data_IF_807232484870
#
_entry.id   IF_807232484870
#
_cell.length_a   1.000
_cell.length_b   1.000
_cell.length_c   1.000
_cell.angle_alpha   90.00
_cell.angle_beta   90.00
_cell.angle_gamma   90.00
#
_symmetry.space_group_name_H-M   'P 1'
#
loop_
_entity.id
_entity.type
_entity.pdbx_description
1 polymer ?
#
# COMPACT_ATOMS: atom_id res chain seq x y z
N UNK A 1 6.52 -26.94 28.53
CA UNK A 1 6.90 -26.07 27.28
C UNK A 1 5.79 -25.36 26.27
N UNK A 2 5.15 -24.09 26.41
CA UNK A 2 4.20 -23.71 25.56
C UNK A 2 4.76 -24.24 24.02
N UNK A 3 3.60 -24.80 22.82
CA UNK A 3 4.14 -25.21 22.14
C UNK A 3 3.77 -23.73 20.93
N UNK A 4 4.87 -23.21 20.30
CA UNK A 4 5.92 -22.50 19.33
C UNK A 4 4.70 -22.58 17.89
N UNK A 5 3.23 -21.94 18.01
CA UNK A 5 3.33 -22.57 16.89
C UNK A 5 3.54 -22.09 15.16
N UNK A 6 3.62 -23.19 14.39
CA UNK A 6 4.54 -23.10 13.48
C UNK A 6 4.37 -21.96 12.74
N UNK A 7 5.98 -21.12 12.31
CA UNK A 7 6.37 -19.99 11.26
C UNK A 7 6.15 -20.74 9.96
N UNK A 8 4.93 -20.20 8.84
CA UNK A 8 5.29 -20.41 7.75
C UNK A 8 6.17 -19.79 7.28
N UNK A 9 7.03 -20.40 6.50
CA UNK A 9 8.53 -20.47 5.98
C UNK A 9 8.26 -19.96 4.65
N UNK A 10 7.22 -20.19 3.91
CA UNK A 10 6.82 -20.26 2.75
C UNK A 10 7.25 -21.33 1.90
N UNK A 11 7.39 -21.99 2.17
CA UNK A 11 8.15 -23.24 1.67
C UNK A 11 6.96 -24.52 1.46
N UNK A 12 5.92 -24.10 0.65
CA UNK A 12 4.92 -25.03 0.04
C UNK A 12 5.38 -24.67 -1.83
N UNK A 13 5.73 -26.16 -2.21
CA UNK A 13 6.58 -26.78 -2.94
C UNK A 13 5.61 -26.07 -4.28
N UNK A 14 5.58 -24.86 -4.80
CA UNK A 14 4.91 -24.04 -5.72
C UNK A 14 5.98 -24.43 -7.05
N UNK A 15 5.56 -25.58 -8.01
CA UNK A 15 5.54 -25.89 -9.14
C UNK A 15 4.97 -24.19 -9.96
N UNK A 16 5.82 -22.96 -9.71
CA UNK A 16 6.31 -22.02 -11.23
C UNK A 16 6.78 -22.61 -12.30
N UNK A 17 5.67 -22.95 -13.35
CA UNK A 17 6.18 -23.14 -14.75
C UNK A 17 6.42 -21.32 -15.09
N UNK A 18 7.46 -20.78 -15.34
CA UNK A 18 7.63 -19.87 -15.55
C UNK A 18 7.42 -20.48 -17.45
N UNK A 19 6.07 -19.18 -17.48
CA UNK A 19 6.11 -19.50 -19.25
C UNK A 19 7.71 -18.68 -19.69
N UNK A 20 8.08 -19.91 -20.82
CA UNK A 20 8.93 -19.82 -21.26
C UNK A 20 9.06 -19.05 -22.81
N UNK A 21 9.22 -17.38 -22.21
CA UNK A 21 9.16 -16.64 -23.27
C UNK A 21 10.10 -15.54 -22.51
N UNK A 22 11.51 -15.87 -22.90
CA UNK A 22 12.75 -15.47 -22.85
C UNK A 22 12.47 -13.60 -23.22
N UNK A 23 12.93 -12.96 -22.36
CA UNK A 23 13.41 -11.51 -22.55
C UNK A 23 14.92 -11.45 -22.11
N UNK A 24 15.48 -11.57 -22.83
CA UNK A 24 17.35 -11.16 -22.36
C UNK A 24 16.94 -9.57 -22.43
N UNK A 25 17.13 -9.54 -21.14
CA UNK A 25 18.32 -7.53 -20.83
C UNK A 25 19.16 -7.85 -21.38
N UNK A 26 19.66 -7.38 -22.58
CA UNK A 26 20.95 -6.91 -22.82
C UNK A 26 21.20 -5.83 -21.86
N UNK A 27 22.27 -5.96 -21.31
CA UNK A 27 23.51 -4.99 -20.30
C UNK A 27 23.86 -4.57 -21.83
N UNK A 28 23.48 -3.29 -21.67
CA UNK A 28 24.45 -1.92 -22.75
C UNK A 28 25.58 -1.27 -22.02
N UNK A 29 26.77 -1.90 -22.20
CA UNK A 29 28.16 -0.80 -21.40
C UNK A 29 28.23 0.26 -22.39
N UNK A 30 28.64 1.10 -21.95
CA UNK A 30 28.93 2.53 -22.22
C UNK A 30 30.31 2.27 -22.67
N UNK A 31 30.80 2.11 -24.02
CA UNK A 31 32.17 2.55 -24.06
C UNK A 31 32.45 3.56 -25.30
N UNK A 32 33.29 4.47 -24.43
CA UNK A 32 33.67 5.67 -24.68
C UNK A 32 34.79 5.59 -25.71
N UNK A 33 34.03 6.02 -27.36
CA UNK A 33 35.77 6.36 -27.78
C UNK A 33 35.46 7.87 -28.50
N UNK A 34 36.64 8.58 -28.72
CA UNK A 34 36.64 9.37 -29.34
C UNK A 34 36.70 9.96 -30.90
N UNK A 35 36.28 10.46 -31.45
CA UNK A 35 36.82 11.55 -32.60
C UNK A 35 36.08 11.26 -33.83
N UNK A 36 36.04 12.79 -34.58
CA UNK A 36 35.94 13.00 -36.15
C UNK A 36 34.34 13.64 -36.54
N UNK A 37 34.08 14.90 -36.97
CA UNK A 37 33.21 15.75 -37.30
C UNK A 37 33.05 14.96 -38.84
N UNK A 38 31.60 14.85 -39.24
CA UNK A 38 30.98 14.68 -40.29
C UNK A 38 29.78 15.16 -40.45
N UNK A 39 29.49 15.80 -41.45
CA UNK A 39 28.01 16.72 -41.70
C UNK A 39 26.64 15.67 -41.39
N UNK A 40 25.43 15.74 -40.41
CA UNK A 40 24.65 15.26 -40.28
C UNK A 40 23.69 15.03 -41.61
N UNK A 41 23.74 13.70 -42.32
CA UNK A 41 22.50 12.96 -42.90
C UNK A 41 21.14 12.74 -42.06
N UNK A 42 19.85 13.02 -42.44
CA UNK A 42 18.89 13.37 -41.16
C UNK A 42 18.52 11.53 -41.82
N UNK A 43 18.63 11.02 -40.29
CA UNK A 43 18.46 9.27 -39.70
C UNK A 43 17.36 9.75 -39.38
N UNK A 44 15.93 9.31 -39.86
CA UNK A 44 15.13 8.80 -39.42
C UNK A 44 15.45 8.55 -38.23
N UNK A 45 14.60 9.00 -36.74
CA UNK A 45 14.65 8.46 -34.93
C UNK A 45 13.98 7.12 -35.47
N UNK A 46 14.56 5.73 -34.41
CA UNK A 46 13.77 4.76 -34.77
C UNK A 46 12.26 4.94 -33.66
N UNK A 47 11.37 4.50 -34.16
CA UNK A 47 10.45 4.55 -33.82
C UNK A 47 10.32 4.01 -32.23
N UNK A 48 10.36 4.50 -31.20
CA UNK A 48 9.96 4.15 -29.72
C UNK A 48 9.27 3.23 -29.99
N UNK A 49 10.05 1.53 -29.34
CA UNK A 49 8.87 0.64 -28.96
C UNK A 49 8.09 0.58 -27.73
N UNK A 50 6.64 0.21 -28.62
CA UNK A 50 6.05 0.68 -27.59
C UNK A 50 6.33 -0.23 -26.15
N UNK A 51 5.80 0.38 -25.27
CA UNK A 51 6.08 -0.58 -24.06
C UNK A 51 4.97 -1.75 -24.10
N UNK A 52 5.49 -2.59 -23.67
CA UNK A 52 4.95 -3.87 -22.94
C UNK A 52 3.17 -3.86 -22.78
N UNK A 53 2.19 -4.36 -23.50
CA UNK A 53 1.28 -4.70 -22.74
C UNK A 53 0.90 -4.95 -21.69
N UNK A 54 0.45 -4.08 -20.59
CA UNK A 54 0.89 -4.72 -19.21
C UNK A 54 -0.17 -6.00 -18.77
N UNK A 55 0.40 -6.67 -17.99
CA UNK A 55 0.00 -8.25 -17.96
C UNK A 55 -1.82 -8.27 -17.44
N UNK A 56 -2.91 -8.89 -18.04
CA UNK A 56 -3.85 -8.98 -18.02
C UNK A 56 -3.94 -9.57 -16.29
N UNK A 57 -4.76 -8.62 -14.94
CA UNK A 57 -5.13 -9.39 -13.71
C UNK A 57 -5.48 -10.50 -13.64
N UNK A 58 -5.08 -11.42 -12.85
CA UNK A 58 -5.26 -12.92 -12.51
C UNK A 58 -5.61 -13.16 -11.00
N UNK A 59 -6.75 -14.55 -11.09
CA UNK A 59 -6.81 -14.62 -9.46
C UNK A 59 -5.85 -16.17 -9.80
N UNK A 60 -4.95 -16.44 -8.83
CA UNK A 60 -4.42 -17.20 -8.69
C UNK A 60 -5.16 -18.02 -7.36
N UNK A 61 -6.05 -19.25 -7.61
CA UNK A 61 -6.97 -20.16 -6.02
C UNK A 61 -5.95 -20.72 -5.39
N UNK A 62 -6.12 -20.59 -4.63
CA UNK A 62 -5.24 -21.70 -3.62
C UNK A 62 -6.15 -22.59 -2.69
N UNK A 63 -6.97 -22.14 -2.59
CA UNK A 63 -8.22 -22.74 -1.49
C UNK A 63 -9.35 -22.80 -1.72
N UNK A 64 -10.08 -23.75 -1.92
CA UNK A 64 -11.65 -23.59 -1.97
C UNK A 64 -12.67 -22.97 -1.24
N UNK A 65 -11.45 -22.52 0.39
CA UNK A 65 -12.66 -21.89 1.36
C UNK A 65 -12.55 -20.05 0.59
N UNK A 66 -11.76 -20.07 -0.51
CA UNK A 66 -11.91 -18.35 -0.81
C UNK A 66 -13.32 -18.35 -1.86
N UNK A 67 -14.06 -19.46 -2.21
CA UNK A 67 -15.12 -19.23 -2.95
C UNK A 67 -16.22 -18.53 -2.47
N UNK A 68 -16.13 -18.93 -1.02
CA UNK A 68 -16.45 -17.92 0.05
C UNK A 68 -17.17 -16.53 0.09
N UNK A 69 -15.75 -16.02 -0.39
CA UNK A 69 -15.25 -14.48 -1.27
C UNK A 69 -15.93 -14.33 -2.44
N UNK A 70 -15.35 -14.99 -3.15
CA UNK A 70 -15.51 -14.27 -4.77
C UNK A 70 -15.47 -16.06 -5.40
N UNK A 71 -16.45 -15.72 -5.91
CA UNK A 71 -17.27 -16.59 -7.29
C UNK A 71 -16.06 -17.38 -8.06
N UNK A 72 -16.45 -18.18 -8.50
CA UNK A 72 -15.40 -19.28 -8.90
C UNK A 72 -15.58 -17.99 -10.64
N UNK A 73 -14.45 -17.88 -11.43
CA UNK A 73 -14.49 -17.47 -12.86
C UNK A 73 -15.19 -16.24 -12.75
N UNK A 74 -14.94 -15.37 -11.50
CA UNK A 74 -15.22 -13.95 -11.34
C UNK A 74 -13.74 -13.33 -11.64
N UNK A 75 -13.88 -12.20 -12.52
CA UNK A 75 -13.12 -11.51 -13.35
C UNK A 75 -12.32 -10.24 -12.37
N UNK A 76 -11.17 -9.81 -12.48
CA UNK A 76 -10.68 -8.65 -11.90
C UNK A 76 -10.79 -7.74 -12.75
N UNK A 77 -11.55 -6.29 -12.78
CA UNK A 77 -11.75 -4.93 -13.81
C UNK A 77 -10.34 -4.00 -13.58
N UNK A 78 -10.38 -3.47 -14.53
CA UNK A 78 -9.50 -2.51 -14.72
C UNK A 78 -10.17 -1.06 -14.84
N UNK A 79 -10.23 -0.76 -13.74
CA UNK A 79 -11.39 0.47 -13.75
C UNK A 79 -10.44 2.01 -13.64
N UNK A 80 -9.18 2.03 -13.48
CA UNK A 80 -8.54 3.21 -14.10
C UNK A 80 -7.31 3.11 -13.91
N UNK A 81 -6.62 3.66 -15.09
CA UNK A 81 -4.90 3.89 -15.86
C UNK A 81 -4.38 5.49 -15.61
N UNK A 82 -2.93 5.24 -16.55
CA UNK A 82 -2.34 6.06 -16.14
C UNK A 82 -1.83 7.00 -14.98
N UNK A 83 -1.87 6.53 -14.02
CA UNK A 83 -1.76 6.96 -12.52
C UNK A 83 0.24 6.62 -12.52
N UNK A 84 1.07 7.43 -11.80
CA UNK A 84 2.41 7.34 -11.32
C UNK A 84 2.48 6.19 -10.35
N UNK A 85 1.50 6.18 -9.47
CA UNK A 85 1.63 4.93 -8.79
C UNK A 85 0.54 5.29 -7.46
N UNK A 86 -0.39 4.18 -7.90
CA UNK A 86 -1.46 4.10 -7.04
C UNK A 86 -1.98 3.94 -5.75
N UNK A 87 -2.21 4.63 -5.27
CA UNK A 87 -1.89 4.30 -3.23
C UNK A 87 -3.60 4.40 -2.85
N UNK A 88 -3.01 4.48 -1.02
CA UNK A 88 -4.47 4.60 -0.26
C UNK A 88 -6.02 4.38 -0.84
N UNK A 89 -6.53 3.52 -1.16
CA UNK A 89 -7.81 3.86 -1.71
C UNK A 89 -8.75 3.67 -0.79
N UNK A 90 -9.82 4.54 -0.15
CA UNK A 90 -10.57 3.91 0.56
C UNK A 90 -12.17 4.81 -0.11
N UNK A 91 -13.54 3.87 -0.16
CA UNK A 91 -14.39 3.66 -0.29
C UNK A 91 -15.29 4.67 0.31
N UNK A 92 -16.07 5.52 -0.17
CA UNK A 92 -16.92 6.70 0.17
C UNK A 92 -18.61 6.08 0.20
N UNK A 93 -18.77 5.64 1.04
CA UNK A 93 -20.11 4.79 0.82
C UNK A 93 -21.39 5.89 0.57
N UNK A 94 -21.50 6.81 1.68
CA UNK A 94 -22.41 8.10 1.13
C UNK A 94 -22.89 8.62 -0.38
N UNK A 95 -21.44 8.57 -0.97
CA UNK A 95 -21.62 9.26 -1.84
C UNK A 95 -21.14 8.17 -3.06
N UNK A 96 -20.79 7.19 -2.81
CA UNK A 96 -20.73 6.31 -3.68
C UNK A 96 -19.59 6.61 -4.68
N UNK A 97 -18.50 6.66 -4.32
CA UNK A 97 -17.50 6.76 -5.02
C UNK A 97 -15.92 6.09 -4.39
N UNK A 98 -14.92 5.78 -5.05
CA UNK A 98 -13.54 5.56 -4.51
C UNK A 98 -13.07 6.92 -4.35
N UNK A 99 -11.82 6.91 -3.20
CA UNK A 99 -10.81 8.10 -3.58
C UNK A 99 -9.43 6.96 -3.89
N UNK A 100 -8.43 7.88 -4.08
CA UNK A 100 -7.08 6.79 -3.88
C UNK A 100 -5.95 7.87 -4.15
N UNK A 101 -5.26 7.34 -4.09
CA UNK A 101 -3.71 8.91 -4.29
C UNK A 101 -2.99 8.16 -5.00
N UNK A 102 -2.26 9.34 -6.12
CA UNK A 102 -1.10 9.50 -6.46
C UNK A 102 -0.07 10.35 -6.22
N UNK A 103 0.62 9.54 -5.02
CA UNK A 103 1.71 10.10 -3.86
C UNK A 103 2.91 11.17 -4.93
N UNK A 104 3.35 10.57 -5.71
CA UNK A 104 4.55 11.53 -6.48
C UNK A 104 4.21 12.36 -8.07
N UNK A 105 2.50 12.16 -8.02
CA UNK A 105 1.63 13.31 -8.53
C UNK A 105 1.04 14.52 -8.06
N UNK A 106 1.13 14.19 -6.70
CA UNK A 106 0.30 15.16 -5.40
C UNK A 106 -1.06 14.99 -5.87
N UNK A 107 -1.73 14.10 -6.23
CA UNK A 107 -3.26 14.44 -6.32
C UNK A 107 -4.02 13.43 -5.70
N UNK A 108 -4.88 13.50 -5.13
CA UNK A 108 -6.01 12.10 -4.57
C UNK A 108 -6.98 12.25 -5.90
N UNK A 109 -7.58 11.05 -6.32
CA UNK A 109 -8.31 11.16 -7.60
C UNK A 109 -9.52 10.17 -7.10
N UNK A 110 -10.67 10.81 -7.58
CA UNK A 110 -12.43 10.06 -7.34
C UNK A 110 -12.48 9.28 -8.69
N UNK A 111 -12.95 8.13 -8.35
CA UNK A 111 -14.11 7.25 -9.81
C UNK A 111 -15.42 6.92 -9.11
N UNK A 112 -15.84 6.61 -9.84
CA UNK A 112 -17.44 6.47 -10.08
C UNK A 112 -17.95 5.53 -10.84
N UNK A 113 -18.66 4.34 -10.63
CA UNK A 113 -18.64 3.23 -11.65
C UNK A 113 -19.68 3.71 -12.67
N UNK A 114 -19.48 3.54 -13.69
CA UNK A 114 -19.14 4.06 -15.37
C UNK A 114 -18.73 5.10 -15.58
N UNK A 115 -17.66 6.06 -14.84
CA UNK A 115 -17.28 6.92 -15.37
C UNK A 115 -15.81 6.78 -15.25
N UNK A 116 -15.05 7.84 -15.37
CA UNK A 116 -13.32 8.16 -15.91
C UNK A 116 -12.95 8.57 -13.90
N UNK A 117 -11.59 8.09 -13.55
CA UNK A 117 -11.39 8.83 -12.53
C UNK A 117 -10.82 9.99 -12.80
N UNK A 118 -11.46 10.83 -11.97
CA UNK A 118 -10.83 12.52 -12.04
C UNK A 118 -10.38 13.20 -10.44
N UNK A 119 -9.70 14.42 -10.58
CA UNK A 119 -8.86 14.58 -9.41
C UNK A 119 -9.95 15.20 -8.32
N UNK A 120 -9.56 14.97 -7.00
CA UNK A 120 -10.69 15.37 -6.01
C UNK A 120 -9.90 16.45 -4.96
N UNK A 121 -8.24 16.21 -4.77
CA UNK A 121 -7.86 16.74 -4.47
C UNK A 121 -6.11 17.02 -5.20
N UNK A 122 -5.82 18.16 -5.45
CA UNK A 122 -4.67 18.55 -6.36
C UNK A 122 -4.28 19.87 -5.42
N UNK A 123 -3.88 20.07 -4.97
CA UNK A 123 -2.22 18.99 -4.50
C UNK A 123 -3.40 18.65 -3.70
N UNK A 124 -2.62 17.10 -3.34
CA UNK A 124 -3.31 16.11 -2.60
C UNK A 124 -2.80 16.17 -1.03
N UNK A 125 -1.32 16.45 -1.06
CA UNK A 125 -0.35 16.56 -0.07
C UNK A 125 0.33 18.07 0.26
N UNK A 126 1.59 18.29 0.38
CA UNK A 126 2.24 19.48 0.66
C UNK A 126 1.90 20.32 -0.88
N UNK A 127 1.72 21.53 -0.82
CA UNK A 127 2.32 22.37 -1.92
C UNK A 127 3.94 22.98 -1.50
N UNK A 128 3.94 22.98 -2.94
CA UNK A 128 5.30 23.67 -3.29
C UNK A 128 7.32 23.32 -2.12
N UNK A 129 7.01 22.13 -1.95
CA UNK A 129 8.35 21.14 -1.00
C UNK A 129 9.49 21.09 -2.34
N UNK A 130 10.77 21.38 -1.31
CA UNK A 130 11.90 21.35 -2.05
C UNK A 130 11.79 19.45 -3.06
N UNK A 131 11.62 19.29 -4.09
CA UNK A 131 12.00 18.20 -4.82
C UNK A 131 13.31 17.12 -4.19
N UNK A 132 14.14 17.99 -3.79
CA UNK A 132 15.68 17.86 -3.08
C UNK A 132 15.46 17.14 -1.75
N UNK A 133 13.92 17.68 -0.82
CA UNK A 133 14.07 17.40 -0.09
C UNK A 133 12.85 16.14 0.45
N UNK A 134 11.94 16.55 -0.28
CA UNK A 134 10.55 15.42 -0.69
C UNK A 134 10.39 15.09 -1.83
N UNK A 135 10.29 13.18 -1.92
CA UNK A 135 10.21 12.52 -2.66
C UNK A 135 8.66 12.33 -3.26
N UNK A 136 8.01 12.66 -2.15
CA UNK A 136 6.18 12.34 -2.36
C UNK A 136 5.38 13.24 -1.50
N UNK A 137 5.31 14.06 -2.44
CA UNK A 137 4.86 15.59 -1.75
C UNK A 137 2.98 15.04 -1.56
N UNK A 138 2.66 14.40 -2.49
CA UNK A 138 1.48 13.99 -1.99
C UNK A 138 0.78 12.95 -1.05
N UNK A 139 -0.68 13.34 -0.63
CA UNK A 139 -1.07 12.28 0.11
C UNK A 139 -0.62 10.64 0.17
N UNK A 140 -0.58 9.70 0.56
CA UNK A 140 -0.43 8.65 0.88
C UNK A 140 -1.56 7.82 1.03
N UNK A 141 -1.80 6.75 2.08
CA UNK A 141 -2.77 6.38 2.68
C UNK A 141 -3.98 6.96 2.76
N UNK A 142 -4.89 7.10 3.05
CA UNK A 142 -6.41 7.42 3.00
C UNK A 142 -7.35 6.53 3.93
N UNK A 143 -7.91 6.56 4.72
CA UNK A 143 -9.01 6.29 5.52
C UNK A 143 -10.32 7.57 5.82
N UNK A 144 -10.88 7.00 6.16
CA UNK A 144 -12.58 7.91 7.04
C UNK A 144 -12.52 7.73 8.50
N UNK A 145 -11.97 9.18 9.00
CA UNK A 145 -12.75 8.83 10.59
C UNK A 145 -14.15 8.33 10.98
N UNK A 146 -14.66 8.53 12.02
CA UNK A 146 -15.74 8.17 12.74
C UNK A 146 -16.53 8.95 11.90
N UNK A 147 -16.96 10.06 12.05
CA UNK A 147 -17.88 10.94 11.10
C UNK A 147 -18.14 11.07 9.85
N UNK A 148 -17.09 10.27 8.76
CA UNK A 148 -16.83 10.23 7.44
C UNK A 148 -16.38 11.38 6.80
N UNK A 149 -15.64 12.02 7.19
CA UNK A 149 -14.52 12.85 7.19
C UNK A 149 -13.00 12.00 6.46
N UNK A 150 -12.48 12.38 5.46
CA UNK A 150 -11.17 11.80 4.74
C UNK A 150 -10.30 11.77 6.01
N UNK A 151 -9.30 10.84 6.47
CA UNK A 151 -8.22 11.52 6.92
C UNK A 151 -6.97 11.20 5.61
N UNK A 152 -5.64 11.50 5.38
CA UNK A 152 -5.11 11.85 4.54
C UNK A 152 -3.60 11.38 5.21
N UNK A 153 -2.55 10.18 5.17
CA UNK A 153 -1.51 10.12 5.05
C UNK A 153 -0.65 11.49 4.71
N UNK A 154 -0.45 12.68 4.92
CA UNK A 154 -0.06 13.68 4.10
C UNK A 154 1.71 13.28 4.29
N UNK A 155 2.35 12.63 3.23
CA UNK A 155 3.64 12.29 3.53
C UNK A 155 4.63 13.59 3.19
N UNK A 156 4.10 14.62 2.10
CA UNK A 156 4.87 15.72 2.28
C UNK A 156 5.00 16.48 3.33
N UNK A 157 3.54 16.95 3.53
CA UNK A 157 3.07 17.36 4.74
C UNK A 157 3.71 17.04 6.17
N UNK A 158 4.48 15.74 6.55
CA UNK A 158 4.85 15.10 7.53
C UNK A 158 3.88 15.00 8.62
N UNK A 159 2.86 14.70 8.37
CA UNK A 159 1.67 14.93 9.27
C UNK A 159 0.62 13.80 8.51
N UNK A 160 -0.71 13.90 9.91
CA UNK A 160 -2.25 13.03 9.17
C UNK A 160 -2.89 14.50 9.34
N UNK A 161 -3.52 14.61 8.28
CA UNK A 161 -4.69 15.80 7.78
C UNK A 161 -5.76 15.56 8.12
N UNK A 162 -7.16 16.15 8.26
CA UNK A 162 -8.42 15.84 7.96
C UNK A 162 -8.82 16.68 6.79
N UNK A 163 -9.39 16.28 6.22
CA UNK A 163 -10.46 16.72 5.05
C UNK A 163 -11.80 16.49 5.20
N UNK A 164 -12.47 17.91 4.78
CA UNK A 164 -14.06 17.77 5.13
C UNK A 164 -14.23 17.44 3.60
N UNK A 165 -15.39 16.24 3.30
CA UNK A 165 -15.49 15.83 1.82
C UNK A 165 -16.48 16.63 0.89
N UNK A 166 -17.19 17.21 1.24
CA UNK A 166 -17.93 18.07 0.83
C UNK A 166 -17.06 19.86 0.53
N UNK A 167 -16.79 20.26 1.48
CA UNK A 167 -15.46 21.95 1.20
C UNK A 167 -14.42 21.37 0.75
N UNK A 168 -13.93 20.37 1.11
CA UNK A 168 -12.56 20.06 0.50
C UNK A 168 -11.56 20.91 1.59
N UNK A 169 -11.97 21.49 2.64
CA UNK A 169 -11.51 22.53 3.58
C UNK A 169 -10.44 21.35 4.63
N UNK A 170 -8.53 21.58 4.81
CA UNK A 170 -7.86 20.74 4.95
C UNK A 170 -6.93 21.46 6.65
N UNK A 171 -7.41 20.26 7.93
CA UNK A 171 -6.78 21.09 8.87
C UNK A 171 -5.78 20.14 9.03
N UNK A 172 -4.85 20.03 10.03
CA UNK A 172 -3.93 19.10 10.53
C UNK A 172 -4.88 18.70 11.73
N UNK A 173 -4.32 17.32 11.93
CA UNK A 173 -4.97 16.56 13.44
C UNK A 173 -3.45 16.32 13.98
N UNK A 174 -2.32 16.11 13.76
CA UNK A 174 -1.39 16.09 14.17
C UNK A 174 0.09 15.90 13.18
N UNK A 175 0.87 16.51 13.35
CA UNK A 175 2.13 16.77 12.74
C UNK A 175 3.42 16.27 13.46
N UNK A 176 3.50 16.20 14.76
CA UNK A 176 4.43 16.12 15.85
C UNK A 176 4.44 14.84 16.62
N UNK A 177 5.13 14.63 17.55
CA UNK A 177 5.44 13.49 18.66
C UNK A 177 6.91 13.55 19.38
N UNK A 178 6.46 14.07 20.14
CA UNK A 178 7.60 14.40 21.61
C UNK A 178 8.44 16.30 21.14
N UNK A 179 7.48 16.98 20.31
CA UNK A 179 8.44 18.14 19.72
C UNK A 179 8.77 17.84 18.43
N UNK A 180 8.88 16.66 17.88
CA UNK A 180 9.96 16.45 16.41
C UNK A 180 8.88 16.11 15.61
N UNK A 181 9.29 16.59 14.55
CA UNK A 181 7.75 16.03 13.56
C UNK A 181 8.02 14.90 12.87
N UNK A 182 6.91 14.08 12.42
CA UNK A 182 7.00 12.80 11.86
C UNK A 182 7.66 12.79 10.64
N UNK A 183 8.34 11.73 10.07
CA UNK A 183 9.33 11.51 9.26
C UNK A 183 8.66 11.37 7.95
N UNK A 184 7.16 10.68 7.64
CA UNK A 184 6.05 10.92 6.04
C UNK A 184 5.39 9.65 6.46
N UNK A 185 4.06 10.23 7.37
CA UNK A 185 3.61 9.02 7.56
C UNK A 185 2.80 8.18 6.59
N UNK A 186 2.47 7.24 6.05
CA UNK A 186 2.12 6.20 5.30
C UNK A 186 1.03 6.01 4.96
N UNK A 187 0.68 4.71 5.66
CA UNK A 187 -0.60 4.14 5.59
C UNK A 187 -1.61 4.76 7.34
N UNK A 188 -2.77 3.94 7.52
CA UNK A 188 -3.40 4.29 8.98
C UNK A 188 -4.65 3.31 8.55
N UNK A 189 -5.05 3.30 10.12
CA UNK A 189 -6.20 2.65 10.52
C UNK A 189 -6.96 3.29 11.55
N UNK A 190 -7.93 3.42 11.81
CA UNK A 190 -9.37 4.08 12.64
C UNK A 190 -10.10 2.85 13.49
N UNK A 191 -9.45 2.49 14.71
CA UNK A 191 -10.25 1.83 15.40
C UNK A 191 -11.65 2.13 15.83
N UNK A 192 -12.73 1.26 16.45
CA UNK A 192 -13.83 1.54 16.67
C UNK A 192 -14.31 2.68 17.66
N UNK A 193 -13.42 2.93 18.58
CA UNK A 193 -13.15 4.04 19.43
C UNK A 193 -13.07 5.77 19.46
N UNK A 194 -12.53 5.41 17.67
CA UNK A 194 -11.79 6.80 17.33
C UNK A 194 -10.47 6.80 17.03
N UNK A 195 -9.68 6.24 18.02
CA UNK A 195 -8.60 5.68 17.93
C UNK A 195 -7.54 5.36 16.71
N UNK A 196 -6.85 6.64 16.29
CA UNK A 196 -5.99 6.33 14.82
C UNK A 196 -4.49 5.57 15.11
N UNK A 197 -4.44 4.46 14.44
CA UNK A 197 -3.25 4.04 14.24
C UNK A 197 -2.46 4.13 12.85
N UNK A 198 -1.11 4.80 12.94
CA UNK A 198 -0.54 4.85 11.88
C UNK A 198 0.84 4.61 11.75
N UNK A 199 1.30 4.27 10.95
CA UNK A 199 2.37 4.00 10.27
C UNK A 199 3.87 5.60 9.88
N UNK A 200 4.88 5.47 10.39
CA UNK A 200 5.88 7.00 9.98
C UNK A 200 6.91 6.06 9.57
N UNK A 201 7.00 5.65 8.09
CA UNK A 201 8.20 5.10 7.30
C UNK A 201 8.81 6.59 6.78
N UNK A 202 10.65 6.32 6.35
CA UNK A 202 10.70 7.81 5.68
C UNK A 202 10.55 7.81 4.18
N UNK A 203 9.77 7.31 3.11
CA UNK A 203 9.63 7.04 2.28
C UNK A 203 9.25 8.45 1.42
N UNK A 204 8.46 9.37 2.27
CA UNK A 204 8.25 11.08 1.67
C UNK A 204 9.43 11.57 1.67
N UNK A 205 10.99 11.30 2.39
CA UNK A 205 11.81 12.09 2.28
C UNK A 205 12.88 11.35 1.33
N UNK A 206 13.55 12.49 0.27
CA UNK A 206 14.68 12.36 0.30
C UNK A 206 15.78 11.91 0.53
N UNK A 207 16.49 10.77 0.13
CA UNK A 207 17.52 9.73 1.23
C UNK A 207 16.80 9.39 2.18
N UNK A 208 15.76 9.17 2.22
CA UNK A 208 15.62 8.42 3.78
C UNK A 208 15.45 8.18 5.17
N UNK A 209 16.06 7.87 5.30
CA UNK A 209 17.24 7.48 6.70
C UNK A 209 18.06 8.52 7.38
N UNK A 210 19.03 8.62 5.95
CA UNK A 210 19.99 9.79 6.03
C UNK A 210 19.33 11.35 5.58
N UNK A 211 18.06 11.58 5.49
CA UNK A 211 17.44 13.13 5.24
C UNK A 211 17.81 14.03 6.34
N UNK A 212 18.41 14.69 5.75
CA UNK A 212 18.34 16.25 7.17
C UNK A 212 17.26 16.51 7.33
N UNK A 213 15.52 16.28 6.84
CA UNK A 213 14.23 16.24 7.63
C UNK A 213 13.56 15.89 8.44
N UNK A 214 14.59 14.48 8.67
CA UNK A 214 14.46 13.31 9.57
C UNK A 214 14.58 13.65 11.09
N UNK A 215 13.36 14.17 11.59
CA UNK A 215 13.77 14.65 13.29
C UNK A 215 13.76 13.14 14.46
N UNK A 216 13.05 12.27 14.21
CA UNK A 216 13.05 11.11 14.98
C UNK A 216 13.61 10.26 14.31
N UNK A 217 14.25 9.38 15.93
CA UNK A 217 15.41 8.42 15.50
C UNK A 217 14.44 6.91 15.04
N UNK A 218 13.35 6.87 14.99
CA UNK A 218 12.76 5.65 14.27
C UNK A 218 11.88 6.14 13.47
N UNK A 219 11.73 5.01 12.65
CA UNK A 219 10.50 4.24 11.58
C UNK A 219 9.20 3.52 12.39
N UNK A 220 8.41 4.49 12.82
CA UNK A 220 7.50 4.25 13.96
C UNK A 220 6.23 3.92 13.61
N UNK A 221 5.50 2.84 14.56
CA UNK A 221 4.26 2.56 15.12
C UNK A 221 3.73 3.49 15.94
N UNK A 222 2.52 4.31 15.02
CA UNK A 222 2.27 5.12 16.66
C UNK A 222 0.27 4.65 16.48
N UNK A 223 0.13 5.53 17.74
CA UNK A 223 -1.32 5.68 18.01
C UNK A 223 -1.93 6.83 18.68
N UNK A 224 -2.71 7.80 17.91
CA UNK A 224 -3.72 9.04 18.13
C UNK A 224 -4.64 8.70 18.84
N UNK A 225 -4.68 8.91 20.56
CA UNK A 225 -5.83 8.81 21.17
C UNK A 225 -7.15 9.68 20.43
N UNK A 226 -8.23 9.64 21.02
CA UNK A 226 -9.46 10.40 21.00
C UNK A 226 -9.11 12.44 21.12
N UNK A 227 -8.11 11.99 22.76
CA UNK A 227 -7.84 13.42 23.58
C UNK A 227 -6.81 13.70 23.00
N UNK A 228 -6.07 13.43 21.80
CA UNK A 228 -5.40 13.55 21.07
C UNK A 228 -3.34 13.79 21.52
N UNK A 229 -3.41 12.39 22.38
CA UNK A 229 -2.24 12.15 22.94
C UNK A 229 -2.00 10.82 21.98
N UNK A 230 -0.66 11.15 21.50
CA UNK A 230 0.45 10.07 20.41
C UNK A 230 1.37 9.76 21.50
N UNK A 231 1.18 8.02 21.19
CA UNK A 231 1.95 7.28 21.93
C UNK A 231 2.22 6.65 20.54
N UNK A 232 4.01 6.54 20.66
CA UNK A 232 4.77 5.60 19.73
C UNK A 232 4.55 3.94 20.60
N UNK A 233 3.96 3.33 19.37
CA UNK A 233 3.60 1.61 19.90
C UNK A 233 4.95 0.94 19.72
N UNK A 234 5.30 0.94 18.47
CA UNK A 234 6.70 0.17 17.55
C UNK A 234 7.64 1.09 17.26
N UNK A 235 8.82 0.97 17.26
CA UNK A 235 10.00 1.71 17.08
C UNK A 235 11.01 0.72 16.31
N UNK A 236 11.30 -0.46 16.40
CA UNK A 236 12.21 -0.90 16.16
C UNK A 236 12.32 -1.54 14.37
N UNK A 237 11.25 -1.32 14.11
CA UNK A 237 11.09 -1.60 12.73
C UNK A 237 11.88 -0.56 11.54
N UNK A 238 12.34 -1.49 10.55
CA UNK A 238 13.49 -0.43 9.54
C UNK A 238 12.06 0.48 8.59
N UNK A 239 11.09 -0.21 8.24
CA UNK A 239 10.04 -0.21 7.24
C UNK A 239 8.84 -0.32 7.04
N UNK A 240 8.47 0.06 8.21
CA UNK A 240 6.30 0.08 8.71
C UNK A 240 5.38 0.71 7.92
N UNK A 241 4.99 0.11 6.98
CA UNK A 241 3.82 0.55 6.01
C UNK A 241 2.36 0.25 6.31
N UNK A 242 1.60 -0.64 5.40
CA UNK A 242 0.43 -0.78 6.34
C UNK A 242 -0.13 -1.27 7.02
N UNK A 243 -0.88 -0.74 7.74
CA UNK A 243 -1.18 -1.65 8.82
C UNK A 243 -2.65 -1.61 9.03
N UNK A 244 -3.46 -2.75 9.89
CA UNK A 244 -4.80 -3.11 10.13
C UNK A 244 -5.20 -3.71 11.56
N UNK A 245 -6.12 -3.84 11.80
CA UNK A 245 -6.45 -4.42 13.07
C UNK A 245 -7.75 -5.64 13.16
N UNK A 246 -7.40 -6.53 13.58
CA UNK A 246 -8.32 -7.54 13.50
C UNK A 246 -9.70 -6.81 14.19
N UNK A 247 -10.35 -7.89 13.62
CA UNK A 247 -11.91 -7.22 13.73
C UNK A 247 -12.75 -7.14 15.41
N UNK A 248 -12.17 -7.81 16.08
CA UNK A 248 -12.33 -7.63 17.50
C UNK A 248 -10.70 -6.54 18.03
N UNK A 249 -10.40 -6.06 17.42
CA UNK A 249 -9.54 -4.89 18.00
C UNK A 249 -8.25 -5.22 18.46
N UNK A 250 -8.09 -6.74 18.71
CA UNK A 250 -6.99 -7.36 19.64
C UNK A 250 -6.01 -7.47 19.15
N UNK A 251 -5.30 -7.42 17.69
CA UNK A 251 -4.53 -7.76 16.98
C UNK A 251 -4.12 -6.56 16.74
N UNK A 252 -3.00 -5.94 16.05
CA UNK A 252 -2.52 -4.93 15.22
C UNK A 252 -1.56 -5.97 14.26
N UNK A 253 -1.77 -5.48 12.89
CA UNK A 253 -0.77 -6.02 11.90
C UNK A 253 0.16 -5.32 11.67
N UNK A 254 1.13 -5.22 10.97
CA UNK A 254 2.31 -4.02 10.18
C UNK A 254 3.03 -4.82 9.31
N UNK A 255 2.57 -4.27 8.24
CA UNK A 255 3.73 -4.50 6.67
C UNK A 255 5.03 -4.10 7.13
N UNK A 256 6.13 -4.81 7.02
CA UNK A 256 7.33 -4.51 6.63
C UNK A 256 7.93 -4.58 5.04
N UNK A 257 7.64 -3.18 4.28
CA UNK A 257 8.23 -3.04 3.37
C UNK A 257 9.88 -3.24 3.50
N UNK A 258 11.03 -3.51 4.00
CA UNK A 258 12.19 -3.64 4.21
C UNK A 258 12.49 -4.60 2.91
N UNK A 259 13.20 -4.40 1.96
CA UNK A 259 13.99 -4.73 0.88
C UNK A 259 15.21 -6.23 1.17
N UNK A 260 15.76 -6.08 2.73
CA UNK A 260 16.40 -7.27 2.86
C UNK A 260 15.84 -8.23 3.81
N UNK A 261 14.82 -8.01 4.30
CA UNK A 261 13.94 -8.62 5.08
C UNK A 261 12.22 -8.39 4.89
N UNK A 262 11.76 -8.40 3.95
CA UNK A 262 10.36 -8.07 3.93
C UNK A 262 9.13 -8.81 4.25
N UNK A 263 8.68 -8.77 5.22
CA UNK A 263 7.74 -9.15 6.19
C UNK A 263 6.31 -8.53 6.98
N UNK A 264 5.54 -9.63 7.52
CA UNK A 264 4.28 -8.88 7.70
C UNK A 264 4.37 -9.41 9.36
N UNK A 265 4.55 -8.38 10.28
CA UNK A 265 4.33 -8.39 11.51
C UNK A 265 2.66 -8.31 12.68
N UNK A 266 2.55 -9.50 13.22
CA UNK A 266 1.59 -9.67 14.37
C UNK A 266 1.43 -9.29 15.51
N UNK A 267 1.01 -8.41 16.74
CA UNK A 267 1.40 -7.84 17.65
C UNK A 267 -0.29 -8.23 18.57
N UNK A 268 -0.67 -8.51 19.63
CA UNK A 268 -1.44 -8.54 20.71
C UNK A 268 -1.11 -7.20 20.61
N UNK A 269 -2.38 -6.77 20.70
CA UNK A 269 -3.00 -5.41 21.17
C UNK A 269 -3.91 -4.95 21.93
N UNK A 270 -3.64 -4.03 23.03
CA UNK A 270 -4.20 -3.85 23.85
C UNK A 270 -4.68 -1.97 24.40
N UNK A 271 -5.07 -1.45 25.92
CA UNK A 271 -5.07 -0.12 26.24
C UNK A 271 -3.55 0.45 26.52
N UNK A 272 -2.88 -0.44 26.76
CA UNK A 272 -1.11 -0.35 26.84
C UNK A 272 -0.31 -0.18 25.52
N UNK A 273 -0.86 -1.31 25.00
CA UNK A 273 -0.13 -1.28 23.33
C UNK A 273 -0.06 -2.75 23.14
N UNK A 274 1.44 -2.55 22.15
CA UNK A 274 1.48 -3.62 21.41
C UNK A 274 2.48 -5.01 22.63
N UNK A 275 2.24 -5.82 22.16
CA UNK A 275 3.10 -6.98 22.76
C UNK A 275 3.28 -8.31 21.94
N UNK A 276 4.13 -9.37 22.63
CA UNK A 276 3.93 -10.12 22.00
C UNK A 276 4.22 -10.41 20.33
N UNK A 277 5.41 -9.44 19.96
CA UNK A 277 5.45 -9.34 18.54
C UNK A 277 5.75 -10.89 17.94
N UNK A 278 5.57 -11.06 16.75
CA UNK A 278 5.37 -11.98 16.14
C UNK A 278 5.65 -11.89 14.64
N UNK A 279 6.35 -12.76 13.84
CA UNK A 279 6.34 -12.60 12.09
C UNK A 279 5.14 -13.29 11.81
N UNK A 280 4.15 -12.86 11.65
CA UNK A 280 3.01 -13.60 10.50
C UNK A 280 3.55 -14.18 9.38
N UNK A 281 4.29 -13.92 8.50
CA UNK A 281 4.46 -13.82 7.04
C UNK A 281 5.62 -13.69 7.06
N UNK A 282 6.75 -14.57 6.65
CA UNK A 282 8.12 -13.82 5.67
C UNK A 282 7.63 -14.08 4.07
N UNK A 283 7.98 -13.11 4.03
CA UNK A 283 7.80 -12.87 2.33
C UNK A 283 9.21 -12.75 1.54
N UNK A 284 10.48 -13.07 2.13
CA UNK A 284 11.58 -13.16 1.54
C UNK A 284 11.22 -14.07 0.62
N UNK A 285 11.45 -15.19 0.54
CA UNK A 285 11.19 -16.32 -0.49
C UNK A 285 10.45 -15.90 -1.21
N UNK A 286 9.30 -15.54 -1.54
CA UNK A 286 8.66 -14.74 -2.58
C UNK A 286 9.15 -14.05 -3.03
N UNK A 287 9.97 -12.69 -2.82
CA UNK A 287 10.51 -11.92 -3.12
C UNK A 287 11.69 -12.28 -3.71
N UNK A 288 12.44 -13.48 -3.39
CA UNK A 288 13.67 -13.89 -4.12
C UNK A 288 13.39 -14.55 -4.98
N UNK A 289 12.11 -15.37 -5.77
CA UNK A 289 11.77 -16.07 -6.49
C UNK A 289 10.92 -14.92 -7.78
N UNK A 290 11.50 -13.32 -7.27
CA UNK A 290 11.41 -12.28 -8.44
C UNK A 290 10.00 -11.93 -8.77
N UNK A 291 9.36 -12.31 -7.34
CA UNK A 291 7.81 -11.66 -7.30
C UNK A 291 8.19 -10.01 -6.84
N UNK A 292 6.86 -9.23 -7.40
CA UNK A 292 6.81 -7.81 -8.30
C UNK A 292 6.37 -6.72 -6.67
N UNK A 293 7.27 -6.16 -6.27
CA UNK A 293 6.85 -5.18 -4.85
C UNK A 293 7.13 -5.68 -3.84
N UNK A 294 6.55 -5.33 -2.85
CA UNK A 294 7.19 -5.70 -1.06
C UNK A 294 5.59 -5.48 -0.14
N UNK A 295 5.61 -6.00 1.04
CA UNK A 295 4.42 -6.16 1.64
C UNK A 295 4.20 -4.69 2.10
N UNK A 296 2.96 -3.58 1.51
CA UNK A 296 2.75 -2.90 1.91
C UNK A 296 1.18 -2.87 2.51
N UNK A 297 0.20 -1.91 2.02
CA UNK A 297 -0.70 -1.85 2.37
C UNK A 297 -1.67 -3.20 2.59
N UNK A 298 -2.84 -3.05 3.68
CA UNK A 298 -3.46 -4.19 3.89
C UNK A 298 -4.68 -4.02 4.70
N UNK A 299 -5.94 -4.95 4.42
CA UNK A 299 -7.32 -4.84 5.02
C UNK A 299 -8.01 -6.17 5.50
N UNK A 300 -8.17 -6.54 6.77
CA UNK A 300 -8.91 -7.35 7.50
C UNK A 300 -10.50 -7.15 7.22
N UNK A 301 -10.49 -8.24 6.45
CA UNK A 301 -12.29 -8.78 6.11
C UNK A 301 -13.29 -8.53 8.09
N UNK A 302 -14.41 -8.99 7.67
CA UNK A 302 -14.96 -8.63 8.87
C UNK A 302 -14.53 -10.86 9.78
N UNK A 303 -14.22 -11.57 8.88
CA UNK A 303 -14.41 -12.88 9.24
C UNK A 303 -13.15 -13.43 9.87
N UNK A 304 -12.02 -11.97 9.73
CA UNK A 304 -10.59 -12.30 9.63
C UNK A 304 -9.29 -12.31 8.98
N UNK A 305 -9.94 -12.55 7.56
CA UNK A 305 -9.11 -12.42 6.64
C UNK A 305 -8.32 -11.83 6.04
N UNK A 306 -7.62 -12.00 6.59
CA UNK A 306 -6.52 -10.56 6.16
C UNK A 306 -5.82 -10.49 4.21
N UNK A 307 -6.03 -9.20 4.18
CA UNK A 307 -6.12 -8.79 2.69
C UNK A 307 -4.45 -8.32 2.57
N UNK A 308 -3.48 -8.39 2.12
CA UNK A 308 -2.55 -7.88 2.15
C UNK A 308 -1.56 -7.65 0.68
N UNK A 309 -1.00 -6.66 0.01
CA UNK A 309 -0.09 -6.86 -0.77
C UNK A 309 0.88 -7.30 0.01
N UNK A 310 1.87 -8.15 -1.37
CA UNK A 310 2.99 -9.28 -1.10
C UNK A 310 3.68 -9.25 -1.87
N UNK A 311 4.88 -9.75 -2.16
CA UNK A 311 5.92 -9.88 -3.33
C UNK A 311 5.13 -10.41 -4.56
N UNK A 312 4.29 -10.17 -5.78
CA UNK A 312 3.98 -11.01 -6.74
C UNK A 312 2.68 -10.27 -7.03
N UNK A 313 1.89 -9.76 -5.78
CA UNK A 313 0.29 -9.22 -5.71
C UNK A 313 -0.31 -9.25 -4.22
N UNK A 314 -1.48 -9.41 -4.56
CA UNK A 314 -2.56 -8.83 -3.25
C UNK A 314 -2.59 -10.16 -2.92
N UNK A 315 -2.61 -10.99 -1.78
CA UNK A 315 -2.98 -12.20 -0.98
C UNK A 315 -4.11 -11.99 -0.08
N UNK A 316 -4.73 -12.86 0.03
CA UNK A 316 -5.69 -13.91 0.81
C UNK A 316 -5.18 -14.28 1.59
N UNK A 317 -5.27 -14.54 3.01
CA UNK A 317 -4.98 -15.87 3.38
C UNK A 317 -5.81 -15.44 5.14
N UNK A 318 -5.89 -16.75 5.98
CA UNK A 318 -6.42 -16.55 7.07
C UNK A 318 -6.24 -15.93 7.94
N UNK A 319 -6.75 -15.95 9.28
CA UNK A 319 -5.54 -15.26 10.64
C UNK A 319 -4.00 -15.53 10.61
N UNK A 320 -4.10 -16.65 10.96
CA UNK A 320 -2.86 -18.04 11.17
C UNK A 320 -2.10 -17.78 9.51
N UNK A 321 -2.02 -16.89 8.56
CA UNK A 321 -1.35 -17.05 7.37
C UNK A 321 -1.39 -18.06 6.59
N UNK A 322 -3.05 -18.43 6.89
CA UNK A 322 -3.17 -19.94 5.79
C UNK A 322 -3.50 -18.99 4.54
N UNK A 323 -2.42 -19.32 3.23
CA UNK A 323 -3.10 -18.58 1.93
C UNK A 323 -4.32 -19.16 1.46
N UNK A 324 -4.68 -17.78 0.86
CA UNK A 324 -6.62 -18.32 0.17
C UNK A 324 -6.03 -18.52 -1.23
N UNK A 325 -5.84 -17.09 -1.50
CA UNK A 325 -5.86 -17.03 -3.34
C UNK A 325 -4.96 -15.35 -3.20
N UNK A 326 -4.25 -15.91 -4.64
CA UNK A 326 -3.57 -14.69 -4.84
C UNK A 326 -3.64 -13.82 -6.17
N UNK A 327 -4.38 -12.52 -5.90
CA UNK A 327 -4.45 -11.55 -7.27
C UNK A 327 -2.78 -10.96 -7.75
N UNK A 328 -2.96 -11.44 -8.62
CA UNK A 328 -1.95 -11.14 -9.89
C UNK A 328 -1.78 -10.03 -11.18
N UNK A 329 -1.03 -9.04 -11.35
CA UNK A 329 -1.03 -8.21 -12.57
C UNK A 329 0.19 -8.41 -13.15
N UNK A 330 1.71 -8.71 -12.76
CA UNK A 330 3.07 -8.83 -13.41
C UNK A 330 3.66 -7.28 -13.24
N UNK A 331 2.88 -6.70 -12.02
CA UNK A 331 3.49 -5.40 -11.31
C UNK A 331 3.35 -5.43 -9.75
N UNK A 332 3.75 -4.15 -9.00
CA UNK A 332 3.13 -4.47 -7.51
C UNK A 332 1.97 -3.92 -7.24
N UNK A 333 1.12 -4.59 -6.16
CA UNK A 333 -0.38 -3.87 -6.22
C UNK A 333 0.20 -4.02 -4.45
N UNK A 334 0.61 -1.99 -4.34
CA UNK A 334 0.37 -1.64 -3.30
C UNK A 334 -0.65 -1.24 -2.43
N UNK A 335 -2.06 -1.28 -2.61
CA UNK A 335 -2.87 -1.63 -1.40
C UNK A 335 -4.19 -1.45 -1.58
N UNK A 336 -5.03 -1.53 -0.96
CA UNK A 336 -6.34 -2.42 -1.25
C UNK A 336 -7.49 -1.74 -0.33
N UNK A 337 -9.04 -1.98 -0.96
CA UNK A 337 -9.83 -1.19 0.26
C UNK A 337 -11.41 -2.33 -0.06
N UNK A 338 -12.32 -2.13 0.96
CA UNK A 338 -13.34 -2.90 1.10
C UNK A 338 -14.68 -2.06 0.30
N UNK A 339 -15.30 -2.25 0.17
CA UNK A 339 -16.29 -1.05 -0.21
C UNK A 339 -17.51 -1.58 -1.47
N UNK A 340 -18.72 -0.89 -1.67
CA UNK A 340 -19.42 -1.54 -1.73
C UNK A 340 -20.62 -2.08 -0.91
N UNK A 341 -20.25 -1.67 0.30
CA UNK A 341 -20.96 -2.64 1.55
C UNK A 341 -20.46 -4.07 1.93
N UNK A 342 -18.72 -4.28 1.29
CA UNK A 342 -17.88 -5.41 1.00
C UNK A 342 -18.62 -6.53 0.07
N UNK A 343 -19.01 -5.74 -0.81
CA UNK A 343 -19.57 -6.41 -2.22
C UNK A 343 -18.43 -6.33 -3.64
N UNK A 344 -17.32 -5.12 -3.26
CA UNK A 344 -16.00 -5.11 -3.81
C UNK A 344 -14.90 -4.94 -3.42
N UNK A 345 -13.49 -5.57 -3.72
CA UNK A 345 -12.15 -5.01 -3.16
C UNK A 345 -12.02 -4.54 -4.09
N UNK A 346 -11.15 -3.15 -3.71
CA UNK A 346 -10.13 -1.93 -4.54
C UNK A 346 -8.79 -1.90 -4.61
N UNK A 347 -8.34 -2.29 -5.22
CA UNK A 347 -6.72 -2.65 -5.54
C UNK A 347 -6.41 -1.43 -5.93
N UNK A 348 -5.08 -0.65 -5.75
CA UNK A 348 -4.31 0.25 -6.15
C UNK A 348 -2.92 -0.39 -6.75
N UNK A 349 -3.00 -0.73 -8.13
CA UNK A 349 -2.05 -1.77 -8.69
C UNK A 349 -1.01 -0.82 -9.48
N UNK A 350 0.22 -0.28 -9.26
CA UNK A 350 1.39 0.46 -9.98
C UNK A 350 0.57 1.76 -10.56
N UNK A 351 0.58 1.30 -11.58
CA UNK A 351 -0.39 2.45 -12.82
C UNK A 351 -1.66 2.21 -12.85
N UNK A 352 -2.53 1.34 -12.14
CA UNK A 352 -3.56 1.27 -12.47
C UNK A 352 -4.38 1.28 -11.37
N UNK A 353 -5.69 1.66 -11.15
CA UNK A 353 -6.95 0.94 -10.21
C UNK A 353 -7.57 -0.11 -10.80
N UNK A 354 -7.87 -1.28 -9.95
CA UNK A 354 -8.71 -2.40 -9.72
C UNK A 354 -10.22 -3.41 -9.32
N UNK A 355 -11.02 -3.55 -9.64
CA UNK A 355 -12.04 -3.78 -8.70
C UNK A 355 -12.15 -5.25 -8.74
N UNK A 356 -12.11 -6.09 -7.90
CA UNK A 356 -12.64 -7.46 -7.69
C UNK A 356 -14.11 -7.50 -7.24
N UNK A 357 -15.22 -8.10 -7.83
CA UNK A 357 -16.30 -8.42 -7.37
C UNK A 357 -15.96 -9.12 -5.82
N UNK A 358 -16.94 -9.34 -5.35
CA UNK A 358 -16.86 -10.14 -4.11
C UNK A 358 -18.57 -10.26 -3.87
N UNK A 359 -18.73 -11.30 -3.36
CA UNK A 359 -20.13 -12.04 -2.62
C UNK A 359 -20.32 -10.93 -1.59
N UNK A 360 -21.66 -10.99 -1.04
CA UNK A 360 -21.85 -9.80 0.42
C UNK A 360 -21.10 -10.22 1.30
N UNK A 361 -21.50 -9.33 2.34
CA UNK A 361 -20.69 -9.14 3.73
C UNK A 361 -19.17 -9.25 4.43
N UNK A 362 -18.13 -8.66 3.85
CA UNK A 362 -16.82 -9.09 4.25
C UNK A 362 -16.06 -7.44 4.77
N UNK A 363 -17.07 -6.42 4.76
CA UNK A 363 -16.57 -5.33 5.13
C UNK A 363 -16.44 -5.58 6.95
N UNK A 364 -15.95 -4.57 7.58
CA UNK A 364 -16.34 -4.96 9.15
C UNK A 364 -16.98 -3.36 9.65
#
# INVERSE_FOLDING_TARGET
>A
MPDVPPVFDGTLDWAFRPDRRGVLIGAVALVATSAHAGRPGAAAAPAAAAAPAAAEPRIERMSAKFDRMVAPGTQVETIATGIRWAEGPVWVEAGQYLLFSDPPANIVRRWRKGGVAAPFLDPSGAGGTDPKLIREPGANGLTLDRTGQLLIANSGGRSIDRVDLATRRRETVVDRYQGKRFNSPNDMHVARDGTLYFTDPPYGLTEGDTSPLQELAVNGVYRLRPDGVVELLEGSLTRPNGIALSPDETRLYVSVSDETAPRIMVYDLDANGVRNARVLLDAEAMKARGGAGLPDGMKVARDGTLVCSVPGGMMFMTPDAEPLALVTTGAPIANCAFGERGRALYMTANDRVLRLPLRAGWQS
#
